data_IF_631387349284
#
_entry.id   IF_631387349284
#
_cell.length_a   1.000
_cell.length_b   1.000
_cell.length_c   1.000
_cell.angle_alpha   90.00
_cell.angle_beta   90.00
_cell.angle_gamma   90.00
#
_symmetry.space_group_name_H-M   'P 1'
#
loop_
_entity.id
_entity.type
_entity.pdbx_description
1 polymer ?
#
# COMPACT_ATOMS: atom_id res chain seq x y z
N UNK A 1 -9.51 4.12 20.47
CA UNK A 1 -9.16 3.55 18.62
C UNK A 1 -9.29 4.47 17.59
N UNK A 2 -8.68 3.96 16.60
CA UNK A 2 -8.29 4.95 15.33
C UNK A 2 -9.89 4.83 14.43
N UNK A 3 -10.25 5.96 13.98
CA UNK A 3 -11.35 5.86 13.14
C UNK A 3 -10.62 5.42 11.61
N UNK A 4 -9.67 5.67 11.03
CA UNK A 4 -9.13 5.14 10.34
C UNK A 4 -7.61 4.52 10.14
N UNK A 5 -7.33 3.67 9.64
CA UNK A 5 -6.21 2.52 9.71
C UNK A 5 -5.79 2.30 8.30
N UNK A 6 -4.07 2.91 8.18
CA UNK A 6 -3.65 2.86 6.73
C UNK A 6 -2.52 1.84 6.83
N UNK A 7 -2.72 0.74 5.85
CA UNK A 7 -1.35 -0.42 6.10
C UNK A 7 -0.94 0.11 4.87
N UNK A 8 0.59 0.25 4.90
CA UNK A 8 1.60 0.16 3.62
C UNK A 8 2.55 -1.10 4.53
N UNK A 9 2.60 -2.15 4.02
CA UNK A 9 3.91 -3.19 3.92
C UNK A 9 3.91 -4.24 2.62
N UNK A 10 4.82 -4.69 2.82
CA UNK A 10 5.22 -5.45 1.82
C UNK A 10 6.98 -5.27 0.90
N UNK A 11 6.97 -3.41 0.57
CA UNK A 11 8.00 -3.50 -0.14
C UNK A 11 9.17 -4.14 0.57
N UNK A 12 9.47 -4.47 1.43
CA UNK A 12 10.88 -5.01 2.21
C UNK A 12 10.75 -6.30 1.33
N UNK A 13 9.85 -7.00 1.04
CA UNK A 13 9.52 -8.57 0.58
C UNK A 13 9.96 -8.50 -0.88
N UNK A 14 9.41 -7.91 -1.24
CA UNK A 14 9.85 -7.49 -3.00
C UNK A 14 11.09 -7.17 -3.17
N UNK A 15 11.32 -6.04 -2.44
CA UNK A 15 13.03 -5.86 -2.68
C UNK A 15 14.13 -7.04 -1.85
N UNK A 16 13.67 -7.70 -1.17
CA UNK A 16 14.57 -9.19 -0.74
C UNK A 16 14.05 -10.19 -1.64
N UNK A 17 13.28 -9.83 -2.41
CA UNK A 17 12.54 -11.49 -3.78
C UNK A 17 12.26 -12.49 -2.85
N UNK A 18 11.43 -12.25 -1.69
CA UNK A 18 11.15 -13.34 -0.50
C UNK A 18 9.73 -13.71 -1.48
N UNK A 19 9.35 -14.76 -0.66
CA UNK A 19 8.27 -16.05 -1.57
C UNK A 19 6.68 -14.97 -1.85
N UNK A 20 6.45 -15.11 -2.51
CA UNK A 20 4.72 -14.28 -3.36
C UNK A 20 3.69 -14.30 -2.59
N UNK A 21 3.80 -15.79 -1.80
CA UNK A 21 2.42 -16.54 -1.14
C UNK A 21 2.91 -16.17 0.67
N UNK A 22 4.27 -16.31 0.61
CA UNK A 22 4.11 -15.84 2.11
C UNK A 22 4.01 -14.57 2.35
N UNK A 23 4.42 -13.25 1.71
CA UNK A 23 3.52 -12.03 1.58
C UNK A 23 2.78 -11.55 1.84
N UNK A 24 1.89 -12.57 1.41
CA UNK A 24 0.20 -12.90 0.76
C UNK A 24 -0.06 -12.56 1.93
N UNK A 25 0.31 -13.94 2.97
CA UNK A 25 -0.44 -14.90 3.61
C UNK A 25 -0.01 -13.59 4.79
N UNK A 26 0.97 -13.14 4.99
CA UNK A 26 1.88 -12.32 6.56
C UNK A 26 0.52 -10.66 6.39
N UNK A 27 0.56 -10.46 4.99
CA UNK A 27 -0.09 -9.09 4.39
C UNK A 27 -1.59 -9.89 5.00
N UNK A 28 -2.31 -10.89 4.57
CA UNK A 28 -3.83 -11.07 5.38
C UNK A 28 -4.04 -11.16 6.55
N UNK A 29 -2.67 -11.91 7.63
CA UNK A 29 -2.48 -11.83 8.79
C UNK A 29 -2.92 -10.33 9.72
N UNK A 30 -1.67 -9.98 8.93
CA UNK A 30 -2.08 -7.94 9.60
C UNK A 30 -3.62 -7.60 9.40
N UNK A 31 -3.87 -7.67 8.32
CA UNK A 31 -5.83 -6.87 7.57
C UNK A 31 -6.45 -8.07 8.80
N UNK A 32 -6.80 -9.22 8.85
CA UNK A 32 -6.90 -9.69 9.82
C UNK A 32 -7.20 -8.97 11.24
N UNK A 33 -5.82 -9.20 11.84
CA UNK A 33 -5.54 -8.61 13.49
C UNK A 33 -5.82 -7.46 13.57
N UNK A 34 -6.06 -6.17 12.67
CA UNK A 34 -6.36 -4.99 12.36
C UNK A 34 -7.24 -5.48 12.52
N UNK A 35 -8.38 -5.85 12.07
CA UNK A 35 -9.88 -5.90 12.03
C UNK A 35 -9.84 -6.42 13.07
N UNK A 36 -9.68 -6.89 13.54
CA UNK A 36 -10.03 -7.74 15.00
C UNK A 36 -9.92 -6.51 16.20
N UNK A 37 -8.71 -6.05 16.50
CA UNK A 37 -8.39 -5.25 17.31
C UNK A 37 -9.12 -4.40 16.75
N UNK A 38 -10.17 -3.18 16.12
CA UNK A 38 -9.96 -2.19 15.95
C UNK A 38 -11.45 -2.15 14.80
N UNK A 39 -12.65 -2.96 15.30
CA UNK A 39 -13.47 -3.44 14.74
C UNK A 39 -14.37 -2.18 14.42
N UNK A 40 -14.01 -0.76 14.42
CA UNK A 40 -15.11 0.45 13.90
C UNK A 40 -14.26 0.88 13.05
N UNK A 41 -13.11 0.82 12.88
CA UNK A 41 -12.06 1.53 11.82
C UNK A 41 -12.72 1.30 10.71
N UNK A 42 -12.39 2.15 9.47
CA UNK A 42 -11.87 1.57 8.38
C UNK A 42 -10.33 1.66 7.66
N UNK A 43 -10.23 0.49 7.19
CA UNK A 43 -9.15 -0.18 6.81
C UNK A 43 -8.81 0.23 5.36
N UNK A 44 -7.41 1.23 5.03
CA UNK A 44 -6.81 1.44 4.16
C UNK A 44 -5.43 0.08 3.66
N UNK A 45 -5.60 -0.41 2.68
CA UNK A 45 -4.72 -1.43 2.20
C UNK A 45 -3.32 -0.45 0.90
N UNK A 46 -2.38 -0.21 1.30
CA UNK A 46 -2.06 0.00 0.26
C UNK A 46 -1.04 -0.61 -0.92
N UNK A 47 -1.27 -0.55 -1.70
CA UNK A 47 -0.78 -1.53 -3.12
C UNK A 47 0.96 -1.53 -2.84
N UNK A 48 1.44 -2.24 -3.67
CA UNK A 48 3.05 -1.98 -3.73
C UNK A 48 3.18 -2.89 -4.98
N UNK A 49 4.37 -2.35 -6.09
CA UNK A 49 5.17 -2.86 -6.73
C UNK A 49 6.56 -3.36 -6.36
N UNK A 50 6.72 -4.65 -7.02
CA UNK A 50 8.15 -5.43 -6.78
C UNK A 50 9.07 -4.48 -8.00
N UNK A 51 10.29 -4.41 -7.77
CA UNK A 51 11.31 -4.26 -8.82
C UNK A 51 11.31 -4.99 -9.75
N UNK A 52 11.43 -3.84 -11.16
CA UNK A 52 11.20 -5.18 -12.46
C UNK A 52 12.46 -6.19 -12.77
N UNK A 53 13.35 -5.96 -11.95
CA UNK A 53 14.96 -7.38 -12.63
C UNK A 53 14.43 -8.12 -11.19
N UNK A 54 13.27 -8.15 -10.69
CA UNK A 54 12.76 -9.77 -10.13
C UNK A 54 12.16 -10.82 -10.91
N UNK A 55 11.72 -10.05 -12.11
CA UNK A 55 11.14 -10.86 -13.76
C UNK A 55 9.13 -10.58 -13.67
N UNK A 56 9.33 -10.82 -14.81
CA UNK A 56 7.61 -10.67 -14.78
C UNK A 56 6.23 -11.27 -14.14
N UNK A 57 6.86 -12.54 -13.67
CA UNK A 57 6.00 -13.82 -12.99
C UNK A 57 5.92 -12.90 -11.62
N UNK A 58 7.41 -12.75 -10.91
CA UNK A 58 7.46 -12.22 -9.40
C UNK A 58 6.66 -11.13 -9.11
N UNK A 59 6.85 -10.30 -10.03
CA UNK A 59 6.24 -8.81 -10.09
C UNK A 59 4.94 -8.80 -10.27
N UNK A 60 4.29 -9.36 -11.41
CA UNK A 60 3.03 -9.89 -11.57
C UNK A 60 2.02 -10.25 -10.05
N UNK A 61 3.12 -11.55 -9.67
CA UNK A 61 2.15 -12.12 -8.32
C UNK A 61 2.26 -11.14 -7.42
N UNK A 62 3.50 -10.05 -7.28
CA UNK A 62 3.61 -9.63 -5.83
C UNK A 62 2.38 -8.23 -6.09
N UNK A 63 2.21 -7.65 -7.26
CA UNK A 63 0.97 -6.84 -7.33
C UNK A 63 -0.37 -7.33 -7.00
N UNK A 64 -0.14 -8.76 -7.49
CA UNK A 64 -1.95 -9.26 -7.61
C UNK A 64 -2.01 -9.66 -5.89
N UNK A 65 -1.05 -10.03 -4.73
CA UNK A 65 -1.21 -9.59 -3.59
C UNK A 65 -2.29 -8.93 -3.11
N UNK A 66 -2.19 -7.59 -3.17
CA UNK A 66 -3.44 -6.53 -2.34
C UNK A 66 -4.34 -6.39 -3.01
N UNK A 67 -4.30 -6.65 -4.61
CA UNK A 67 -6.12 -6.40 -4.75
C UNK A 67 -7.01 -7.93 -4.26
N UNK A 68 -6.12 -9.17 -4.12
CA UNK A 68 -6.84 -10.43 -3.66
C UNK A 68 -6.97 -9.83 -2.00
N UNK A 69 -5.89 -9.46 -1.24
CA UNK A 69 -6.24 -9.37 0.47
C UNK A 69 -7.40 -8.55 0.84
N UNK A 70 -7.52 -7.07 -0.35
CA UNK A 70 -8.41 -6.20 -0.30
C UNK A 70 -9.91 -6.99 -0.67
N UNK A 71 -10.30 -7.56 -1.47
CA UNK A 71 -11.15 -8.32 -1.72
C UNK A 71 -11.30 -9.27 -0.57
N UNK A 72 -10.99 -9.95 -0.50
CA UNK A 72 -10.57 -11.12 0.79
C UNK A 72 -10.88 -10.52 1.78
N UNK A 73 -10.91 -9.52 2.35
CA UNK A 73 -10.99 -9.06 3.88
C UNK A 73 -11.61 -7.92 4.09
N UNK A 74 -12.12 -7.26 2.66
CA UNK A 74 -13.72 -6.21 2.74
C UNK A 74 -12.79 -5.09 2.95
N UNK A 75 -11.25 -4.88 2.73
CA UNK A 75 -10.79 -3.23 2.88
C UNK A 75 -10.95 -2.56 1.87
N UNK A 76 -10.43 -0.98 1.98
CA UNK A 76 -10.49 -0.21 0.85
C UNK A 76 -9.18 -0.43 0.01
N UNK A 77 -8.72 -0.68 -0.95
CA UNK A 77 -7.38 -0.79 -1.57
C UNK A 77 -7.23 0.77 -2.53
N UNK A 78 -5.48 1.01 -1.77
CA UNK A 78 -5.39 2.20 -2.57
C UNK A 78 -4.16 1.83 -3.17
N UNK A 79 -4.03 2.52 -4.90
CA UNK A 79 -3.21 1.90 -5.68
C UNK A 79 -1.95 1.96 -5.40
N UNK A 80 -0.61 1.91 -5.82
CA UNK A 80 0.73 2.21 -5.42
C UNK A 80 0.54 3.65 -5.57
N UNK A 81 0.97 4.46 -4.21
CA UNK A 81 1.14 5.87 -3.86
C UNK A 81 2.44 6.45 -4.59
N UNK A 82 3.29 5.37 -4.97
CA UNK A 82 4.72 6.13 -5.39
C UNK A 82 4.51 6.22 -6.98
N UNK A 83 2.61 6.27 -8.02
CA UNK A 83 2.82 6.25 -9.18
C UNK A 83 2.93 7.60 -9.37
N UNK A 84 4.00 7.81 -11.03
CA UNK A 84 4.65 9.09 -10.92
C UNK A 84 5.33 9.73 -10.25
N UNK A 85 5.68 9.21 -9.57
CA UNK A 85 7.13 9.49 -8.47
C UNK A 85 8.21 8.47 -8.73
N UNK A 86 8.25 7.07 -8.33
CA UNK A 86 8.81 6.08 -8.26
C UNK A 86 9.80 6.63 -9.75
N UNK A 87 11.03 6.22 -9.80
CA UNK A 87 12.55 6.35 -10.60
C UNK A 87 12.63 7.15 -11.10
N UNK A 88 11.83 8.75 -10.69
CA UNK A 88 11.94 9.75 -11.38
C UNK A 88 13.53 10.54 -10.55
N UNK A 89 14.19 11.00 -10.79
CA UNK A 89 15.54 11.31 -9.98
C UNK A 89 14.98 12.56 -9.42
N UNK A 90 14.61 13.57 -9.85
CA UNK A 90 14.08 14.93 -9.81
C UNK A 90 13.10 14.80 -8.51
N UNK A 91 12.37 14.14 -7.94
CA UNK A 91 11.15 13.33 -6.66
C UNK A 91 11.55 12.71 -6.22
N UNK A 92 12.73 11.97 -6.33
CA UNK A 92 13.77 11.34 -5.12
C UNK A 92 14.93 12.15 -4.50
N UNK A 93 15.40 11.01 -3.37
CA UNK A 93 16.40 11.36 -2.77
C UNK A 93 17.58 10.70 -3.52
N UNK A 94 18.58 11.04 -3.40
CA UNK A 94 20.09 10.70 -3.92
C UNK A 94 20.25 9.12 -4.29
N UNK A 95 19.30 8.05 -3.35
CA UNK A 95 18.94 6.91 -3.46
C UNK A 95 18.19 6.56 -5.13
N UNK A 96 17.69 7.38 -5.37
CA UNK A 96 16.52 7.07 -6.33
C UNK A 96 15.55 6.43 -5.97
N UNK A 97 15.14 5.87 -4.30
CA UNK A 97 14.21 4.85 -4.00
C UNK A 97 12.97 5.63 -3.29
N UNK A 98 13.75 7.02 -2.42
CA UNK A 98 12.91 7.48 -1.28
C UNK A 98 12.63 8.73 -2.12
N UNK A 99 10.85 9.21 -2.02
CA UNK A 99 10.53 10.88 -2.47
C UNK A 99 11.42 11.39 -1.77
N UNK A 100 12.29 12.43 -2.31
CA UNK A 100 12.47 13.91 -1.85
C UNK A 100 10.70 14.71 -1.74
N UNK A 101 11.17 15.93 -0.92
CA UNK A 101 9.84 16.60 -0.16
C UNK A 101 8.77 17.02 -1.80
N UNK A 102 9.36 17.14 -2.80
CA UNK A 102 8.37 17.65 -3.56
C UNK A 102 7.70 16.22 -3.97
N UNK A 103 8.21 14.95 -3.96
CA UNK A 103 8.03 13.67 -4.06
C UNK A 103 6.53 13.36 -3.43
N UNK A 104 7.48 13.29 -2.20
CA UNK A 104 6.01 13.11 -0.78
C UNK A 104 4.99 14.21 -1.04
N UNK A 105 4.87 15.37 -1.64
CA UNK A 105 3.78 15.98 -1.71
C UNK A 105 2.51 15.31 -2.33
N UNK A 106 3.42 14.56 -3.83
CA UNK A 106 2.69 13.78 -4.69
C UNK A 106 2.11 12.20 -4.09
N UNK A 107 3.13 11.75 -3.12
CA UNK A 107 2.54 10.69 -2.39
C UNK A 107 1.02 11.34 -1.51
N UNK A 108 1.26 12.30 -1.03
CA UNK A 108 0.24 12.58 -0.04
C UNK A 108 -1.00 12.97 -0.75
N UNK A 109 -0.85 13.17 -2.15
CA UNK A 109 -2.06 13.57 -3.22
C UNK A 109 -2.76 12.01 -3.72
N UNK A 110 -1.48 11.05 -4.01
CA UNK A 110 -2.13 9.77 -4.53
C UNK A 110 -2.74 9.25 -3.25
N UNK A 111 -2.28 9.17 -1.70
CA UNK A 111 -2.81 8.44 -0.84
C UNK A 111 -4.52 9.57 -0.13
N UNK A 112 -4.68 10.78 -0.34
CA UNK A 112 -5.50 11.57 -0.14
C UNK A 112 -6.76 11.67 -1.11
N UNK A 113 -6.13 11.11 -2.52
CA UNK A 113 -7.84 10.79 -3.53
C UNK A 113 -8.67 9.82 -2.98
N UNK A 114 -8.07 8.62 -2.13
CA UNK A 114 -9.09 7.32 -1.86
C UNK A 114 -9.07 7.64 -0.55
N UNK A 115 -8.16 8.49 0.67
CA UNK A 115 -8.58 8.85 1.79
C UNK A 115 -9.77 9.88 2.16
N UNK A 116 -9.59 10.67 1.13
CA UNK A 116 -10.09 12.24 1.71
C UNK A 116 -12.13 11.40 1.57
N UNK A 117 -12.90 10.39 0.72
CA UNK A 117 -13.96 10.27 0.81
C UNK A 117 -14.31 9.11 1.89
N UNK A 118 -13.16 8.58 1.95
CA UNK A 118 -13.48 8.11 3.23
C UNK A 118 -13.65 8.72 4.91
N UNK A 119 -12.94 9.48 4.83
CA UNK A 119 -12.70 10.48 6.29
C UNK A 119 -14.34 11.15 5.65
N UNK A 120 -14.70 11.61 4.68
CA UNK A 120 -16.05 12.14 4.78
C UNK A 120 -17.29 11.57 5.09
N UNK A 121 -16.88 10.25 4.51
CA UNK A 121 -18.09 9.41 5.18
C UNK A 121 -18.08 9.26 6.50
N UNK A 122 -16.65 9.24 7.39
CA UNK A 122 -16.98 9.32 8.79
C UNK A 122 -17.41 10.47 9.26
N UNK A 123 -16.96 11.66 8.93
CA UNK A 123 -17.58 12.64 9.56
C UNK A 123 -18.65 13.11 8.93
N UNK A 124 -19.73 12.91 8.68
CA UNK A 124 -20.61 12.80 8.09
C UNK A 124 -21.93 12.19 8.68
N UNK A 125 -21.38 11.24 9.35
CA UNK A 125 -22.15 10.41 10.59
C UNK A 125 -21.83 10.70 11.61
#
# INVERSE_FOLDING_TARGET
>A
AADVIVIETGANDALRGLSVDAARANIERIVAKTKKAQPTAKILLIEMLAPPNLGPAYTSGFKNIYSTVAKRENVTLVPFFLDGIAGRPELNQGDGVHPNAAGARLVADNVWRVLKPVVADILGR
#
